data_IF_207375930798
#
_entry.id   IF_207375930798
#
_cell.length_a   1.000
_cell.length_b   1.000
_cell.length_c   1.000
_cell.angle_alpha   90.00
_cell.angle_beta   90.00
_cell.angle_gamma   90.00
#
_symmetry.space_group_name_H-M   'P 1'
#
loop_
_entity.id
_entity.type
_entity.pdbx_description
1 polymer ?
#
# COMPACT_ATOMS: atom_id res chain seq x y z
N UNK A 1 22.78 -21.63 10.65
CA UNK A 1 22.82 -21.48 9.32
C UNK A 1 22.13 -20.01 9.38
N UNK A 2 22.96 -18.86 8.65
CA UNK A 2 22.21 -17.84 8.18
C UNK A 2 22.33 -18.20 6.62
N UNK A 3 20.89 -18.06 6.09
CA UNK A 3 20.59 -17.44 4.88
C UNK A 3 20.20 -15.99 4.66
N UNK A 4 21.43 -15.46 4.83
CA UNK A 4 21.26 -14.04 4.28
C UNK A 4 20.21 -13.84 2.66
N UNK A 5 19.33 -12.97 2.52
CA UNK A 5 18.15 -13.24 1.31
C UNK A 5 18.80 -13.26 0.58
N UNK A 6 18.76 -14.10 -0.80
CA UNK A 6 18.67 -14.46 -1.68
C UNK A 6 16.84 -14.31 -2.04
N UNK A 7 16.79 -12.58 -2.49
CA UNK A 7 15.72 -12.53 -3.18
C UNK A 7 16.13 -12.20 -4.69
N UNK A 8 16.24 -13.78 -5.65
CA UNK A 8 16.17 -13.67 -6.68
C UNK A 8 15.16 -14.03 -7.60
N UNK A 9 14.59 -13.77 -8.52
CA UNK A 9 13.53 -14.61 -9.31
C UNK A 9 14.38 -15.58 -9.56
N UNK A 10 13.64 -16.79 -8.72
CA UNK A 10 13.83 -18.28 -9.33
C UNK A 10 12.71 -18.98 -10.41
N UNK A 11 13.22 -19.45 -11.08
CA UNK A 11 12.06 -19.53 -12.36
C UNK A 11 12.49 -21.51 -11.41
N UNK A 12 11.41 -21.99 -11.68
CA UNK A 12 11.10 -23.69 -11.16
C UNK A 12 10.32 -24.76 -12.03
N UNK A 13 10.34 -26.02 -12.75
CA UNK A 13 10.11 -26.34 -13.58
C UNK A 13 9.42 -27.44 -12.64
N UNK A 14 8.24 -27.72 -12.13
CA UNK A 14 7.41 -28.36 -11.64
C UNK A 14 6.54 -29.33 -12.58
N UNK A 15 6.85 -30.46 -12.36
CA UNK A 15 5.65 -31.47 -12.98
C UNK A 15 4.04 -31.86 -12.36
N UNK A 16 3.23 -31.59 -13.05
CA UNK A 16 1.80 -31.91 -12.57
C UNK A 16 1.82 -32.91 -12.89
N UNK A 17 1.08 -33.83 -11.12
CA UNK A 17 0.85 -35.30 -11.60
C UNK A 17 -0.33 -35.78 -12.19
N UNK A 18 -0.85 -36.84 -12.60
CA UNK A 18 -2.08 -37.49 -13.38
C UNK A 18 -3.73 -36.69 -12.66
N UNK A 19 -3.24 -36.46 -11.30
CA UNK A 19 -4.33 -35.92 -10.73
C UNK A 19 -4.21 -34.54 -10.72
N UNK A 20 -3.72 -34.02 -11.35
CA UNK A 20 -3.87 -32.29 -11.77
C UNK A 20 -3.48 -31.98 -10.64
N UNK A 21 -2.48 -32.09 -9.20
CA UNK A 21 -1.75 -31.72 -8.32
C UNK A 21 0.01 -31.57 -9.23
N UNK A 22 0.62 -30.42 -7.99
CA UNK A 22 2.12 -30.31 -8.37
C UNK A 22 2.30 -30.44 -7.00
N UNK A 23 3.86 -30.59 -6.43
CA UNK A 23 3.97 -29.82 -5.61
C UNK A 23 6.16 -30.32 -5.42
N UNK A 24 6.61 -29.28 -4.74
CA UNK A 24 7.80 -29.28 -4.47
C UNK A 24 8.45 -28.99 -2.82
N UNK A 25 8.69 -30.21 -2.76
CA UNK A 25 8.55 -30.10 -0.97
C UNK A 25 10.33 -29.42 -0.71
N UNK A 26 11.42 -29.23 -1.67
CA UNK A 26 12.30 -28.27 -1.75
C UNK A 26 12.14 -26.38 -1.37
N UNK A 27 11.37 -26.33 -2.02
CA UNK A 27 10.80 -25.01 -2.38
C UNK A 27 9.79 -24.17 -1.07
N UNK A 28 10.32 -23.47 -0.22
CA UNK A 28 9.35 -22.84 0.74
C UNK A 28 9.34 -21.22 -0.10
N UNK A 29 8.20 -20.86 0.54
CA UNK A 29 7.75 -19.52 0.15
C UNK A 29 7.29 -18.81 1.26
N UNK A 30 8.35 -18.03 1.75
CA UNK A 30 8.45 -17.07 2.91
C UNK A 30 7.98 -15.52 3.00
N UNK A 31 7.15 -15.17 3.37
CA UNK A 31 6.02 -13.90 3.88
C UNK A 31 5.40 -13.87 2.67
N UNK A 32 4.71 -13.13 1.55
CA UNK A 32 4.04 -12.55 0.74
C UNK A 32 4.65 -12.89 -0.79
N UNK A 33 4.48 -14.12 -1.00
CA UNK A 33 5.46 -14.39 -2.58
C UNK A 33 4.29 -14.07 -3.86
N UNK A 34 4.68 -13.02 -4.84
CA UNK A 34 4.14 -12.65 -6.58
C UNK A 34 4.75 -14.25 -7.21
N UNK A 35 3.73 -15.16 -7.81
CA UNK A 35 3.95 -16.30 -8.58
C UNK A 35 3.89 -16.13 -9.81
N UNK A 36 4.64 -15.56 -10.51
CA UNK A 36 4.23 -16.12 -11.91
C UNK A 36 4.05 -17.49 -12.40
N UNK A 37 3.49 -18.34 -13.68
CA UNK A 37 3.21 -19.35 -14.34
C UNK A 37 3.16 -19.14 -15.78
N UNK A 38 3.29 -20.98 -16.38
CA UNK A 38 3.26 -20.79 -17.95
C UNK A 38 2.62 -22.31 -17.42
N UNK A 39 1.51 -22.61 -18.09
CA UNK A 39 1.08 -24.32 -18.15
C UNK A 39 1.63 -24.92 -19.68
N UNK A 40 1.77 -26.21 -19.72
CA UNK A 40 2.61 -26.81 -20.66
C UNK A 40 1.48 -27.06 -21.84
N UNK A 41 2.25 -27.08 -23.06
CA UNK A 41 1.67 -27.06 -23.74
C UNK A 41 0.31 -28.34 -24.12
N UNK A 42 -1.11 -27.73 -24.14
CA UNK A 42 -1.93 -29.23 -24.22
C UNK A 42 -2.91 -28.92 -22.88
N UNK A 43 -2.84 -27.71 -22.01
CA UNK A 43 -3.72 -27.71 -20.91
C UNK A 43 -4.14 -26.23 -21.26
N UNK A 44 -5.31 -26.24 -21.54
CA UNK A 44 -6.26 -24.87 -22.11
C UNK A 44 -7.09 -24.84 -20.89
N UNK A 45 -7.28 -23.28 -20.48
CA UNK A 45 -8.44 -23.28 -19.25
C UNK A 45 -8.28 -23.97 -18.16
N UNK A 46 -7.21 -23.80 -17.40
CA UNK A 46 -6.92 -24.65 -16.09
C UNK A 46 -6.92 -23.28 -14.91
N UNK A 47 -7.86 -23.12 -13.97
CA UNK A 47 -7.24 -22.73 -12.53
C UNK A 47 -6.24 -23.05 -11.43
N UNK A 48 -5.23 -22.56 -11.50
CA UNK A 48 -4.19 -22.97 -10.35
C UNK A 48 -4.46 -22.17 -8.74
N UNK A 49 -3.97 -23.92 -8.20
CA UNK A 49 -4.40 -22.75 -6.58
C UNK A 49 -3.31 -23.30 -6.39
N UNK A 50 -2.54 -22.81 -5.25
CA UNK A 50 -1.35 -22.81 -4.60
C UNK A 50 -1.43 -22.67 -2.75
N UNK A 51 -0.85 -23.37 -2.33
CA UNK A 51 -0.69 -23.44 -0.63
C UNK A 51 -2.24 -24.20 -0.44
N UNK A 52 -2.92 -25.52 -1.03
CA UNK A 52 -4.36 -25.56 -0.39
C UNK A 52 -4.19 -26.52 0.38
N UNK A 53 -3.04 -26.95 1.11
CA UNK A 53 -2.46 -27.96 2.23
C UNK A 53 -2.55 -26.46 3.49
N UNK A 54 -2.17 -25.47 3.12
CA UNK A 54 -2.00 -24.57 4.64
C UNK A 54 -3.53 -24.32 5.75
N UNK A 55 -2.97 -24.55 6.36
CA UNK A 55 -4.23 -24.49 7.17
C UNK A 55 -4.82 -23.39 7.37
N UNK A 56 -6.26 -22.84 7.06
CA UNK A 56 -7.10 -21.89 6.51
C UNK A 56 -6.63 -20.50 7.53
N UNK A 57 -6.63 -19.38 7.83
CA UNK A 57 -6.57 -18.97 8.83
C UNK A 57 -7.37 -19.06 9.24
N UNK A 58 -7.93 -18.71 11.01
CA UNK A 58 -8.52 -19.02 11.60
C UNK A 58 -10.21 -18.09 10.96
N UNK A 59 -11.12 -18.61 10.54
CA UNK A 59 -12.22 -18.03 9.94
C UNK A 59 -12.86 -17.05 10.67
N UNK A 60 -12.91 -17.26 12.10
CA UNK A 60 -13.35 -16.40 12.94
C UNK A 60 -12.51 -15.20 13.00
N UNK A 61 -12.51 -14.42 11.88
CA UNK A 61 -12.53 -13.11 12.35
C UNK A 61 -13.79 -12.51 13.04
N UNK A 62 -13.65 -13.06 13.89
CA UNK A 62 -14.60 -12.48 15.11
C UNK A 62 -14.09 -10.62 14.92
N UNK A 63 -15.05 -9.97 14.56
CA UNK A 63 -14.04 -8.54 14.13
C UNK A 63 -13.77 -8.40 15.90
N UNK A 64 -12.66 -7.54 16.08
CA UNK A 64 -12.19 -7.25 17.08
C UNK A 64 -12.41 -6.03 17.48
N UNK A 65 -14.05 -5.85 17.89
CA UNK A 65 -14.92 -4.52 17.96
C UNK A 65 -13.87 -3.80 19.26
N UNK A 66 -13.01 -2.46 18.37
CA UNK A 66 -12.23 -1.73 18.77
C UNK A 66 -11.18 -0.98 17.68
N UNK A 67 -10.70 -0.07 17.66
CA UNK A 67 -9.86 0.66 17.15
C UNK A 67 -8.66 -0.09 16.74
N UNK A 68 -8.76 -1.35 16.22
CA UNK A 68 -7.66 -2.27 16.17
C UNK A 68 -7.69 -3.37 14.56
N UNK A 69 -8.02 -1.76 13.47
CA UNK A 69 -7.79 -1.91 12.78
C UNK A 69 -6.24 -2.73 11.56
N UNK A 70 -6.09 -3.21 11.94
CA UNK A 70 -4.33 -3.77 11.15
C UNK A 70 -4.45 -3.96 9.41
N UNK A 71 -4.21 -3.16 8.60
CA UNK A 71 -4.13 -2.53 7.44
C UNK A 71 -2.90 -3.65 6.97
N UNK A 72 -2.18 -3.68 7.51
CA UNK A 72 -1.19 -4.72 6.83
C UNK A 72 -1.19 -6.66 7.20
N UNK A 73 -0.97 -7.40 6.35
CA UNK A 73 -0.70 -8.78 6.97
C UNK A 73 0.17 -8.99 7.07
N UNK A 74 0.29 -8.94 8.84
CA UNK A 74 1.41 -9.10 9.88
C UNK A 74 1.02 -10.12 9.91
N UNK A 75 1.72 -11.42 9.23
CA UNK A 75 1.90 -12.88 9.90
C UNK A 75 2.97 -13.13 11.26
N UNK A 76 3.43 -11.90 11.07
CA UNK A 76 4.81 -12.02 12.46
C UNK A 76 4.63 -11.11 13.61
N UNK A 77 3.37 -10.72 13.79
CA UNK A 77 3.03 -10.43 15.27
C UNK A 77 3.52 -8.95 15.57
N UNK A 78 4.12 -8.38 14.75
CA UNK A 78 5.07 -7.46 14.37
C UNK A 78 4.75 -6.04 15.03
N UNK A 79 3.11 -6.03 14.26
CA UNK A 79 2.51 -4.78 14.83
C UNK A 79 1.61 -4.75 15.90
N UNK A 80 1.64 -5.97 16.75
CA UNK A 80 1.10 -6.16 17.80
C UNK A 80 1.66 -5.64 18.83
N UNK A 81 3.28 -6.04 18.72
CA UNK A 81 4.65 -5.63 19.68
C UNK A 81 4.48 -3.88 19.81
N UNK A 82 4.84 -3.08 18.58
CA UNK A 82 4.81 -1.79 18.42
C UNK A 82 3.10 -1.40 18.74
N UNK A 83 1.50 -2.02 18.53
CA UNK A 83 0.82 -0.73 19.81
C UNK A 83 1.22 -0.78 20.73
N UNK A 84 1.62 -2.50 21.95
CA UNK A 84 1.72 -2.56 22.96
C UNK A 84 2.86 -1.32 23.45
N UNK A 85 3.72 -1.67 22.67
CA UNK A 85 4.85 -0.35 22.59
C UNK A 85 4.62 1.09 22.98
N UNK A 86 3.58 1.42 22.25
CA UNK A 86 2.92 2.44 21.96
C UNK A 86 2.07 2.83 22.66
N UNK A 87 1.45 1.84 23.54
CA UNK A 87 -0.01 2.13 24.34
C UNK A 87 0.94 2.23 25.58
N UNK A 88 1.93 1.29 26.27
CA UNK A 88 3.26 1.60 27.30
C UNK A 88 3.31 3.24 27.14
N UNK A 89 4.59 3.81 26.05
CA UNK A 89 4.47 5.13 25.58
C UNK A 89 3.45 6.06 26.22
N UNK A 90 2.69 5.76 25.69
CA UNK A 90 1.23 6.79 26.01
C UNK A 90 0.92 6.82 27.42
N UNK A 91 0.53 5.54 27.71
CA UNK A 91 0.22 4.84 29.66
C UNK A 91 1.46 6.20 30.46
N UNK A 92 2.82 5.73 30.12
CA UNK A 92 3.57 6.84 30.73
C UNK A 92 3.40 8.25 30.05
N UNK A 93 3.63 8.50 28.99
CA UNK A 93 3.32 10.13 28.93
C UNK A 93 2.01 10.29 29.84
N UNK A 94 0.95 9.58 29.90
CA UNK A 94 -0.12 10.31 30.81
C UNK A 94 -0.06 9.77 32.28
N UNK A 95 0.66 9.06 32.89
CA UNK A 95 1.16 9.07 34.41
C UNK A 95 2.22 10.44 34.63
N UNK A 96 2.84 10.58 33.60
CA UNK A 96 3.91 12.18 33.58
C UNK A 96 3.15 13.11 34.00
N UNK A 97 1.71 13.27 34.17
CA UNK A 97 0.54 14.74 34.20
C UNK A 97 1.15 15.17 33.23
N UNK A 98 -0.05 15.65 32.29
CA UNK A 98 -0.25 16.59 31.10
C UNK A 98 -1.38 17.55 31.51
N UNK A 99 -1.47 18.60 31.99
CA UNK A 99 -2.39 19.36 31.55
C UNK A 99 -2.77 19.86 30.32
N UNK A 100 -3.69 19.26 29.63
CA UNK A 100 -4.18 19.57 28.42
C UNK A 100 -4.14 21.30 28.50
N UNK A 101 -3.83 21.57 27.10
CA UNK A 101 -4.30 22.57 26.14
C UNK A 101 -5.36 22.50 25.25
N UNK A 102 -6.46 22.60 24.55
CA UNK A 102 -7.58 22.43 23.98
C UNK A 102 -7.22 22.54 22.60
N UNK A 103 -6.79 21.21 21.85
CA UNK A 103 -6.63 21.57 20.19
C UNK A 103 -7.24 20.81 19.38
N UNK A 104 -8.11 22.19 19.05
CA UNK A 104 -9.54 21.92 17.92
C UNK A 104 -8.43 21.54 16.65
N UNK A 105 -8.81 19.82 16.00
CA UNK A 105 -7.85 19.88 14.94
C UNK A 105 -8.99 19.60 13.64
N UNK A 106 -9.10 20.94 13.19
CA UNK A 106 -9.91 21.06 11.86
C UNK A 106 -9.23 20.52 11.18
N UNK A 107 -9.08 19.22 10.76
CA UNK A 107 -8.18 18.57 9.33
C UNK A 107 -9.44 18.76 8.52
N UNK A 108 -9.09 19.75 7.11
CA UNK A 108 -9.85 19.34 5.67
C UNK A 108 -8.95 18.71 5.17
N UNK A 109 -9.80 17.35 4.76
CA UNK A 109 -9.54 16.46 3.99
C UNK A 109 -9.24 17.18 2.50
N UNK A 110 -8.29 16.79 1.74
CA UNK A 110 -8.59 17.08 0.08
C UNK A 110 -9.53 16.48 -0.91
N UNK A 111 -10.08 16.98 -1.90
CA UNK A 111 -11.07 16.55 -2.71
C UNK A 111 -10.51 15.98 -3.59
N UNK A 112 -10.70 14.74 -4.25
CA UNK A 112 -10.07 13.80 -5.17
C UNK A 112 -10.01 15.00 -6.32
N UNK A 113 -10.61 16.05 -6.89
CA UNK A 113 -9.82 17.01 -7.53
C UNK A 113 -8.82 17.96 -7.21
N UNK A 114 -8.98 18.20 -5.80
CA UNK A 114 -6.96 18.86 -5.60
C UNK A 114 -6.03 17.70 -5.20
N UNK A 115 -6.61 16.55 -5.23
CA UNK A 115 -5.05 15.93 -5.46
C UNK A 115 -4.80 15.82 -6.79
N UNK A 116 -6.16 15.79 -7.93
CA UNK A 116 -5.39 15.72 -9.10
C UNK A 116 -4.82 16.55 -9.78
N UNK A 117 -5.14 17.38 -9.26
CA UNK A 117 -4.61 19.18 -9.55
C UNK A 117 -3.33 18.89 -9.42
N UNK A 118 -3.10 18.69 -8.06
CA UNK A 118 -1.99 18.72 -7.47
C UNK A 118 -0.88 18.09 -8.22
N UNK A 119 -1.17 16.86 -8.63
CA UNK A 119 -0.50 15.78 -9.58
C UNK A 119 -0.46 16.05 -10.98
N UNK A 120 -0.81 16.78 -11.53
CA UNK A 120 -1.18 17.60 -12.88
C UNK A 120 -0.43 18.63 -13.36
N UNK A 121 -1.64 19.36 -12.22
CA UNK A 121 -1.22 20.95 -13.27
C UNK A 121 0.11 21.70 -12.02
N UNK A 122 1.10 22.15 -12.95
CA UNK A 122 1.96 22.66 -12.06
C UNK A 122 2.21 24.91 -12.30
N UNK A 123 2.70 25.29 -11.91
CA UNK A 123 2.54 27.01 -12.18
C UNK A 123 1.71 27.15 -11.94
N UNK A 124 1.59 28.32 -12.92
CA UNK A 124 0.53 29.18 -13.08
C UNK A 124 -1.08 28.45 -13.49
N UNK A 125 -0.94 27.15 -14.14
CA UNK A 125 -2.34 26.09 -14.18
C UNK A 125 -2.67 24.89 -13.10
N UNK A 126 -1.66 25.62 -11.68
CA UNK A 126 -2.31 24.83 -10.61
C UNK A 126 -3.38 25.87 -9.85
N UNK A 127 -4.59 25.56 -9.27
CA UNK A 127 -5.19 25.76 -8.35
C UNK A 127 -6.72 26.23 -8.93
N UNK A 128 -7.18 27.47 -9.15
CA UNK A 128 -8.74 27.74 -9.30
C UNK A 128 -8.84 27.75 -10.88
N UNK A 129 -10.03 26.80 -10.96
CA UNK A 129 -10.68 26.17 -12.72
C UNK A 129 -11.66 25.38 -12.46
N UNK A 130 -12.03 25.22 -13.48
CA UNK A 130 -12.88 24.33 -13.76
C UNK A 130 -12.42 23.00 -13.70
N UNK A 131 -12.65 21.82 -12.55
CA UNK A 131 -11.73 20.55 -12.66
C UNK A 131 -12.53 19.52 -13.07
N UNK A 132 -12.19 18.86 -13.59
CA UNK A 132 -12.78 17.71 -14.02
C UNK A 132 -12.07 16.27 -13.91
N UNK A 133 -12.50 15.02 -13.29
CA UNK A 133 -11.70 13.79 -13.13
C UNK A 133 -12.38 12.81 -14.25
N UNK A 134 -11.20 12.45 -15.24
CA UNK A 134 -12.21 11.66 -16.11
C UNK A 134 -12.03 10.23 -15.82
N UNK A 135 -10.49 10.25 -14.97
CA UNK A 135 -10.81 8.86 -13.99
C UNK A 135 -11.58 8.30 -13.83
N UNK A 136 -12.53 9.38 -12.99
CA UNK A 136 -13.26 8.80 -12.21
C UNK A 136 -15.33 8.95 -12.62
N UNK A 137 -15.17 9.72 -14.11
CA UNK A 137 -16.60 10.38 -13.99
C UNK A 137 -17.12 9.09 -15.56
N UNK A 138 -17.73 8.65 -14.96
CA UNK A 138 -18.92 7.47 -15.88
C UNK A 138 -19.33 7.91 -16.78
N UNK A 139 -19.04 9.48 -17.50
CA UNK A 139 -19.72 10.02 -18.56
C UNK A 139 -18.54 10.05 -19.78
N UNK A 140 -17.15 10.38 -19.02
CA UNK A 140 -16.25 10.40 -19.45
C UNK A 140 -16.02 9.17 -20.87
N UNK A 141 -16.62 7.77 -20.12
CA UNK A 141 -16.81 6.55 -20.85
C UNK A 141 -17.23 6.60 -21.95
N UNK A 142 -18.46 7.54 -21.92
CA UNK A 142 -19.32 7.58 -23.02
C UNK A 142 -19.20 8.81 -23.72
N UNK A 143 -18.07 9.82 -23.40
CA UNK A 143 -17.93 11.09 -24.94
C UNK A 143 -17.32 10.21 -25.72
N UNK A 144 -17.82 11.09 -26.78
CA UNK A 144 -17.22 10.42 -28.54
C UNK A 144 -16.13 11.43 -28.56
N UNK A 145 -15.95 12.50 -27.60
CA UNK A 145 -14.77 13.42 -27.62
C UNK A 145 -14.29 14.21 -26.61
N UNK A 146 -12.98 14.87 -26.41
CA UNK A 146 -13.36 16.03 -25.02
C UNK A 146 -13.92 17.19 -25.05
N UNK A 147 -15.13 17.56 -26.63
CA UNK A 147 -15.06 18.60 -26.46
C UNK A 147 -17.14 18.17 -26.37
N UNK A 148 -17.31 17.42 -26.67
CA UNK A 148 -18.63 16.22 -26.29
C UNK A 148 -18.03 15.98 -24.75
N UNK A 149 -17.34 15.71 -24.17
CA UNK A 149 -17.40 15.37 -22.69
C UNK A 149 -17.88 17.07 -21.82
N UNK A 150 -17.16 17.92 -22.77
CA UNK A 150 -16.78 19.66 -21.34
C UNK A 150 -18.34 20.34 -22.27
N UNK A 151 -19.35 19.95 -23.18
CA UNK A 151 -20.06 20.25 -23.72
C UNK A 151 -21.34 20.50 -22.79
N UNK A 152 -21.61 21.82 -22.41
CA UNK A 152 -22.79 22.03 -20.86
C UNK A 152 -22.26 22.17 -19.79
N UNK A 153 -20.65 21.55 -19.66
CA UNK A 153 -20.10 21.28 -18.01
C UNK A 153 -18.98 22.54 -17.72
N UNK A 154 -19.33 23.91 -18.59
CA UNK A 154 -18.39 25.09 -18.50
C UNK A 154 -19.23 25.74 -18.61
N UNK A 155 -19.35 26.89 -17.55
CA UNK A 155 -19.85 27.89 -17.82
C UNK A 155 -19.96 29.03 -18.69
N UNK A 156 -20.82 29.70 -20.00
CA UNK A 156 -19.94 30.39 -20.78
C UNK A 156 -18.80 30.19 -22.05
N UNK A 157 -18.48 28.97 -21.36
CA UNK A 157 -17.93 28.29 -23.19
C UNK A 157 -19.16 27.12 -23.95
N UNK A 158 -19.54 28.13 -25.22
CA UNK A 158 -20.07 27.83 -26.42
C UNK A 158 -19.36 26.57 -26.62
N UNK A 159 -19.41 25.47 -26.96
CA UNK A 159 -19.12 24.74 -28.21
C UNK A 159 -19.98 23.91 -29.31
N UNK A 160 -19.49 24.45 -30.39
CA UNK A 160 -20.03 24.35 -31.79
C UNK A 160 -19.89 23.10 -32.66
N UNK A 161 -20.69 22.08 -33.64
CA UNK A 161 -19.91 21.01 -34.12
C UNK A 161 -19.19 19.77 -33.30
N UNK A 162 -18.39 19.24 -33.48
CA UNK A 162 -17.85 17.68 -32.86
C UNK A 162 -17.17 17.96 -34.00
N UNK A 163 -15.96 16.54 -32.71
CA UNK A 163 -14.63 16.26 -33.93
C UNK A 163 -13.51 17.80 -34.24
N UNK A 164 -12.98 17.06 -35.47
CA UNK A 164 -12.07 18.20 -35.71
C UNK A 164 -12.76 19.48 -36.07
N UNK A 165 -14.17 19.58 -36.23
CA UNK A 165 -14.80 20.13 -36.48
C UNK A 165 -15.15 21.53 -35.90
N UNK A 166 -15.24 21.10 -34.28
CA UNK A 166 -15.34 21.92 -33.20
C UNK A 166 -14.84 23.22 -33.31
N UNK A 167 -16.00 24.22 -32.97
CA UNK A 167 -15.62 25.66 -32.51
C UNK A 167 -15.96 26.08 -31.63
N UNK A 168 -14.59 26.57 -30.70
CA UNK A 168 -14.89 26.90 -29.11
C UNK A 168 -14.98 28.31 -29.38
N UNK A 169 -15.86 29.04 -28.30
CA UNK A 169 -16.45 30.16 -27.90
C UNK A 169 -17.12 30.27 -26.77
N UNK A 170 -15.43 31.17 -26.03
CA UNK A 170 -15.73 31.61 -24.05
C UNK A 170 -15.62 33.02 -24.77
N UNK A 171 -17.03 33.68 -24.02
CA UNK A 171 -17.38 35.09 -23.75
C UNK A 171 -16.58 35.71 -24.59
N UNK A 172 -17.07 35.27 -25.80
CA UNK A 172 -16.74 36.48 -27.05
C UNK A 172 -15.19 36.36 -27.54
N UNK A 173 -14.38 35.06 -27.51
CA UNK A 173 -12.99 34.71 -27.73
C UNK A 173 -12.78 33.61 -27.93
N UNK A 174 -11.96 32.48 -28.84
CA UNK A 174 -11.65 31.35 -28.47
C UNK A 174 -10.62 31.32 -27.39
N UNK A 175 -11.13 30.15 -26.46
CA UNK A 175 -9.92 29.51 -25.44
C UNK A 175 -8.85 29.21 -26.34
N UNK A 176 -7.98 29.00 -25.40
CA UNK A 176 -6.70 28.37 -25.78
C UNK A 176 -6.76 26.67 -25.71
N UNK A 177 -5.98 26.08 -26.00
CA UNK A 177 -6.51 24.53 -25.71
C UNK A 177 -4.91 23.99 -25.83
N UNK A 178 -4.79 23.04 -24.87
CA UNK A 178 -3.11 22.65 -24.43
C UNK A 178 -3.07 21.58 -24.03
N UNK A 179 -2.49 20.52 -24.03
CA UNK A 179 -2.27 19.07 -23.86
C UNK A 179 -0.77 19.15 -22.77
N UNK A 180 -1.09 18.50 -21.99
CA UNK A 180 0.38 18.77 -20.78
C UNK A 180 1.05 19.97 -20.81
N UNK A 181 -0.45 20.98 -20.95
CA UNK A 181 0.77 22.25 -20.06
C UNK A 181 1.32 22.69 -22.10
N UNK A 182 1.06 22.03 -22.88
CA UNK A 182 1.62 22.74 -24.31
C UNK A 182 0.83 23.11 -25.65
N UNK A 183 0.80 24.19 -26.05
CA UNK A 183 -0.49 24.32 -26.59
C UNK A 183 -0.70 23.76 -27.90
N UNK A 184 -2.01 23.56 -28.43
CA UNK A 184 -2.02 22.60 -29.35
C UNK A 184 -3.36 23.28 -30.01
N UNK A 185 -4.09 21.84 -31.04
CA UNK A 185 -4.86 22.22 -31.53
C UNK A 185 -6.38 21.63 -31.42
N UNK A 186 -7.50 21.86 -32.40
CA UNK A 186 -8.61 21.04 -31.96
C UNK A 186 -8.71 20.20 -32.82
N UNK A 187 -8.09 20.00 -34.05
CA UNK A 187 -7.99 18.68 -34.54
C UNK A 187 -7.41 17.37 -33.87
N UNK A 188 -6.34 18.00 -33.27
CA UNK A 188 -5.07 16.80 -32.78
C UNK A 188 -6.05 16.62 -31.12
N UNK A 189 -6.74 17.21 -30.57
CA UNK A 189 -7.38 17.19 -29.68
C UNK A 189 -8.36 15.95 -29.63
N UNK A 190 -9.60 16.43 -30.61
CA UNK A 190 -10.48 15.88 -30.85
C UNK A 190 -9.81 14.30 -31.18
N UNK A 191 -8.23 14.03 -31.68
CA UNK A 191 -8.26 12.51 -31.96
C UNK A 191 -7.40 11.90 -30.64
N UNK A 192 -8.04 12.51 -29.72
CA UNK A 192 -7.31 11.87 -28.16
C UNK A 192 -8.80 10.90 -27.60
N UNK A 193 -8.54 9.88 -27.57
CA UNK A 193 -9.41 8.76 -27.31
C UNK A 193 -9.58 9.61 -25.43
N UNK A 194 -11.29 9.80 -24.97
CA UNK A 194 -11.46 10.15 -23.99
C UNK A 194 -10.61 9.54 -22.38
N UNK A 195 -10.60 8.15 -22.79
CA UNK A 195 -10.12 7.14 -21.90
C UNK A 195 -8.42 7.20 -21.49
N UNK A 196 -8.14 8.10 -22.54
CA UNK A 196 -6.40 8.63 -22.19
C UNK A 196 -6.06 9.97 -21.54
N UNK A 197 -7.29 10.71 -21.16
CA UNK A 197 -7.39 11.52 -20.27
C UNK A 197 -7.46 11.23 -19.07
N UNK A 198 -6.91 11.79 -18.22
CA UNK A 198 -6.97 12.03 -16.80
C UNK A 198 -7.68 12.68 -16.06
N UNK A 199 -7.42 14.38 -16.71
CA UNK A 199 -7.60 15.59 -15.62
C UNK A 199 -8.00 16.58 -17.00
N UNK A 200 -9.54 17.21 -16.66
CA UNK A 200 -9.04 18.49 -17.66
C UNK A 200 -9.43 19.77 -16.66
N UNK A 201 -8.65 20.72 -16.89
CA UNK A 201 -8.44 22.24 -16.57
C UNK A 201 -8.89 23.07 -17.16
N UNK A 202 -10.27 23.92 -16.88
CA UNK A 202 -10.79 24.69 -17.45
C UNK A 202 -10.82 26.37 -16.47
N UNK A 203 -9.63 26.75 -17.45
CA UNK A 203 -8.53 28.14 -17.09
C UNK A 203 -10.17 29.20 -17.19
N UNK A 204 -10.35 30.11 -16.17
CA UNK A 204 -11.55 30.66 -16.80
C UNK A 204 -10.73 32.54 -17.70
N UNK A 205 -11.09 32.76 -18.38
CA UNK A 205 -10.74 34.31 -18.54
C UNK A 205 -10.92 35.54 -17.59
N UNK A 206 -10.11 36.10 -17.33
CA UNK A 206 -8.48 36.16 -17.96
C UNK A 206 -7.61 34.81 -17.81
N UNK A 207 -7.14 34.72 -18.93
CA UNK A 207 -5.94 33.67 -18.23
C UNK A 207 -4.44 33.98 -18.45
N UNK A 208 -3.39 34.58 -17.54
CA UNK A 208 -2.27 34.80 -18.29
C UNK A 208 -0.78 34.07 -18.38
N UNK A 209 -1.47 32.82 -17.67
CA UNK A 209 -0.31 31.39 -17.50
C UNK A 209 -0.17 30.95 -19.40
N UNK A 210 -0.12 31.41 -20.05
CA UNK A 210 0.23 31.04 -21.13
C UNK A 210 -0.34 32.26 -22.34
N UNK A 211 0.52 32.53 -23.67
CA UNK A 211 0.17 33.40 -24.34
C UNK A 211 -0.91 33.28 -25.45
N UNK A 212 -1.93 33.72 -25.22
CA UNK A 212 -3.05 33.20 -26.12
C UNK A 212 -3.90 33.16 -25.07
N UNK A 213 -4.35 33.22 -23.92
CA UNK A 213 -4.83 32.76 -22.84
C UNK A 213 -5.83 33.87 -22.32
N UNK A 214 -5.86 34.60 -22.78
CA UNK A 214 -6.82 35.94 -22.20
C UNK A 214 -7.96 35.41 -22.48
N UNK A 215 -8.63 34.38 -23.32
CA UNK A 215 -10.18 33.98 -23.25
C UNK A 215 -10.57 32.61 -22.68
N UNK A 216 -9.09 32.47 -21.72
CA UNK A 216 -9.41 31.53 -20.93
C UNK A 216 -8.38 30.18 -21.76
N UNK A 217 -8.29 29.22 -20.52
CA UNK A 217 -7.93 28.28 -21.62
C UNK A 217 -8.35 26.49 -21.13
N UNK A 218 -8.38 25.67 -21.69
CA UNK A 218 -8.59 24.58 -21.59
C UNK A 218 -7.45 23.50 -21.93
N UNK A 219 -6.94 22.98 -20.74
CA UNK A 219 -5.67 21.90 -20.33
C UNK A 219 -6.21 20.74 -20.39
N UNK A 220 -5.79 19.88 -21.09
CA UNK A 220 -6.43 18.40 -21.02
C UNK A 220 -4.55 18.01 -20.56
N UNK A 221 -4.82 17.34 -18.94
CA UNK A 221 -4.32 16.11 -19.02
C UNK A 221 -4.24 14.38 -19.61
N UNK A 222 -2.94 14.34 -20.17
CA UNK A 222 -2.99 12.42 -20.37
C UNK A 222 -2.56 11.97 -18.97
N UNK A 223 -3.35 10.63 -19.23
CA UNK A 223 -2.71 9.48 -18.05
C UNK A 223 -1.30 9.32 -17.82
N UNK A 224 -0.94 9.19 -17.06
CA UNK A 224 0.39 8.92 -16.86
C UNK A 224 0.44 7.31 -16.05
N UNK A 225 1.56 6.83 -16.07
CA UNK A 225 1.81 5.32 -15.94
C UNK A 225 0.91 4.24 -15.05
N UNK A 226 0.49 5.19 -13.70
CA UNK A 226 0.16 5.11 -13.02
C UNK A 226 -2.04 5.17 -12.74
N UNK A 227 -1.78 5.88 -14.24
CA UNK A 227 -3.41 5.84 -14.28
C UNK A 227 -4.10 5.17 -15.34
N UNK A 228 -3.08 4.19 -15.55
CA UNK A 228 -3.32 2.79 -16.36
C UNK A 228 -4.06 2.07 -15.82
N UNK A 229 -5.18 1.40 -16.37
CA UNK A 229 -6.06 0.49 -15.46
C UNK A 229 -5.51 -0.47 -16.64
N UNK A 230 -4.44 -1.31 -15.46
CA UNK A 230 -4.01 -2.56 -16.25
C UNK A 230 -5.01 -3.40 -17.44
N UNK A 231 -4.15 -3.01 -18.45
CA UNK A 231 -5.43 -4.09 -19.06
C UNK A 231 -4.62 -5.80 -18.94
N UNK A 232 -5.87 -6.80 -18.58
CA UNK A 232 -5.60 -7.61 -18.29
C UNK A 232 -5.61 -8.57 -19.79
N UNK A 233 -4.07 -8.71 -20.07
CA UNK A 233 -4.42 -9.57 -21.52
C UNK A 233 -2.72 -10.21 -21.99
N UNK A 234 -1.28 -9.14 -21.28
CA UNK A 234 -0.24 -9.64 -21.50
C UNK A 234 0.68 -10.19 -20.54
N UNK A 235 0.53 -10.52 -19.49
CA UNK A 235 1.32 -10.70 -18.90
C UNK A 235 1.15 -12.39 -18.60
N UNK A 236 2.23 -13.19 -17.91
CA UNK A 236 2.33 -14.26 -17.49
C UNK A 236 0.69 -14.15 -16.36
N UNK A 237 -0.04 -15.73 -16.25
CA UNK A 237 -0.79 -15.59 -15.52
C UNK A 237 0.27 -15.73 -13.85
N UNK A 238 -1.06 -14.82 -12.97
CA UNK A 238 -0.05 -14.95 -11.75
C UNK A 238 -0.90 -14.75 -10.78
N UNK A 239 -0.02 -15.24 -9.60
CA UNK A 239 -1.26 -15.42 -8.27
C UNK A 239 -0.44 -14.61 -7.27
N UNK A 240 -0.73 -13.94 -6.10
CA UNK A 240 -0.56 -13.63 -5.06
C UNK A 240 -0.42 -14.83 -3.99
N UNK A 241 0.31 -15.40 -3.30
CA UNK A 241 0.20 -16.52 -2.19
C UNK A 241 0.94 -15.83 -0.65
N UNK A 242 0.61 -16.15 0.17
CA UNK A 242 0.84 -15.75 1.24
C UNK A 242 1.57 -17.03 1.90
N UNK A 243 2.95 -17.38 1.81
CA UNK A 243 3.57 -18.07 2.58
C UNK A 243 3.99 -18.20 3.76
N UNK A 244 4.78 -19.03 4.18
CA UNK A 244 5.50 -19.01 5.92
C UNK A 244 5.37 -17.67 6.81
N UNK A 245 5.27 -17.51 7.74
CA UNK A 245 6.30 -16.26 8.06
C UNK A 245 7.56 -16.56 8.46
N UNK A 246 8.74 -15.32 7.85
CA UNK A 246 9.99 -16.05 7.63
C UNK A 246 9.90 -15.95 9.32
N UNK A 247 11.56 -17.16 9.57
CA UNK A 247 11.87 -17.14 11.36
C UNK A 247 12.53 -15.89 11.80
N UNK A 248 12.50 -15.22 12.20
CA UNK A 248 12.52 -13.92 12.26
C UNK A 248 13.63 -14.08 14.01
N UNK A 249 14.50 -13.78 14.25
CA UNK A 249 15.23 -14.28 15.36
C UNK A 249 14.72 -12.85 16.30
N UNK A 250 14.75 -12.70 17.55
CA UNK A 250 13.91 -11.88 18.10
C UNK A 250 15.25 -10.59 18.89
N UNK A 251 14.99 -9.58 18.31
CA UNK A 251 15.15 -9.05 18.44
C UNK A 251 16.10 -8.59 19.63
N UNK A 252 17.47 -8.36 20.13
CA UNK A 252 17.60 -8.16 21.52
C UNK A 252 18.98 -7.09 21.11
N UNK A 253 18.54 -5.46 21.57
CA UNK A 253 19.18 -4.27 21.63
C UNK A 253 20.50 -4.87 21.69
N UNK A 254 21.94 -4.26 21.67
CA UNK A 254 23.36 -4.50 22.28
C UNK A 254 23.26 -3.10 23.08
N UNK A 255 23.26 -3.20 24.55
CA UNK A 255 23.47 -1.66 25.14
C UNK A 255 24.74 -1.28 25.11
N UNK A 256 26.13 -2.61 25.24
CA UNK A 256 27.49 -2.51 24.99
C UNK A 256 28.04 -1.49 24.62
N UNK A 257 27.60 -0.90 23.50
CA UNK A 257 28.15 -0.13 22.53
C UNK A 257 27.12 1.57 22.50
N UNK A 258 27.65 2.52 22.60
CA UNK A 258 26.41 3.60 22.40
C UNK A 258 26.46 3.94 20.91
N UNK A 259 25.68 3.76 20.19
CA UNK A 259 25.49 4.03 19.72
C UNK A 259 23.92 5.16 19.27
N UNK A 260 23.93 5.87 18.75
CA UNK A 260 23.10 7.41 18.60
C UNK A 260 21.07 6.76 18.64
N UNK A 261 20.64 5.24 18.21
CA UNK A 261 19.82 4.45 18.41
C UNK A 261 19.69 4.52 19.49
N UNK A 262 20.61 4.12 20.80
CA UNK A 262 20.58 3.60 21.99
C UNK A 262 19.92 4.39 22.87
N UNK A 263 20.09 6.50 22.39
CA UNK A 263 19.58 7.42 23.48
C UNK A 263 18.00 7.36 23.44
N UNK A 264 17.48 6.39 23.02
CA UNK A 264 15.92 6.56 22.76
C UNK A 264 15.65 5.60 24.33
N UNK A 265 14.22 5.91 25.27
CA UNK A 265 14.31 5.10 26.01
C UNK A 265 13.61 4.09 25.77
N UNK A 266 13.80 3.18 26.61
CA UNK A 266 13.46 1.55 25.93
C UNK A 266 12.35 0.92 26.49
N UNK A 267 11.11 0.75 26.13
CA UNK A 267 10.11 0.36 26.23
C UNK A 267 9.40 -0.95 25.75
N UNK A 268 10.51 -1.85 25.40
CA UNK A 268 10.09 -3.08 25.08
C UNK A 268 9.37 -3.84 26.11
N UNK A 269 8.40 -4.24 25.81
CA UNK A 269 7.36 -5.22 26.65
C UNK A 269 8.51 -7.00 26.51
N UNK A 270 8.63 -6.83 25.49
CA UNK A 270 9.41 -8.69 25.49
C UNK A 270 10.99 -8.66 25.65
N UNK A 271 11.38 -8.76 26.47
CA UNK A 271 12.50 -8.36 27.26
C UNK A 271 13.79 -9.54 26.27
N UNK A 272 13.29 -10.66 26.49
CA UNK A 272 13.76 -12.32 25.44
C UNK A 272 12.90 -13.13 24.88
N UNK A 273 12.96 -13.56 23.97
CA UNK A 273 12.74 -14.51 23.28
C UNK A 273 13.26 -15.52 22.50
N UNK A 274 13.42 -16.64 22.49
CA UNK A 274 14.09 -17.82 22.36
C UNK A 274 12.92 -19.13 22.24
N UNK A 275 12.84 -19.56 20.66
CA UNK A 275 12.32 -20.62 20.59
C UNK A 275 12.47 -21.42 20.72
N UNK A 276 13.65 -21.93 20.86
CA UNK A 276 14.98 -23.08 20.89
C UNK A 276 15.47 -23.39 21.98
N UNK A 277 15.61 -23.69 23.06
CA UNK A 277 15.77 -24.11 24.00
C UNK A 277 15.68 -25.47 24.56
N UNK A 278 16.60 -26.24 24.48
CA UNK A 278 16.86 -27.44 24.72
C UNK A 278 17.49 -27.57 26.11
N UNK A 279 17.03 -28.60 26.74
CA UNK A 279 17.52 -29.45 28.02
C UNK A 279 17.85 -30.52 27.92
N UNK A 280 19.18 -31.18 28.49
CA UNK A 280 19.61 -32.34 28.51
C UNK A 280 19.48 -33.18 29.61
N UNK A 281 19.76 -34.39 30.21
CA UNK A 281 19.33 -34.90 31.85
C UNK A 281 20.16 -34.31 32.41
N UNK A 282 21.51 -34.38 31.74
CA UNK A 282 22.84 -33.69 32.54
C UNK A 282 23.26 -32.22 32.49
N UNK A 283 22.82 -31.93 32.00
CA UNK A 283 22.56 -30.10 31.83
C UNK A 283 20.66 -29.93 32.18
N UNK A 284 20.08 -29.62 33.78
CA UNK A 284 19.34 -29.80 33.95
C UNK A 284 18.97 -28.11 34.11
N UNK A 285 19.76 -27.28 33.74
CA UNK A 285 19.41 -25.72 34.32
C UNK A 285 20.58 -24.85 32.81
N UNK A 286 19.32 -23.96 32.57
CA UNK A 286 19.59 -23.40 31.16
C UNK A 286 19.94 -21.28 31.68
N UNK A 287 21.28 -21.13 31.24
CA UNK A 287 21.26 -19.80 31.22
C UNK A 287 21.33 -19.16 30.32
N UNK A 288 20.42 -18.53 30.40
CA UNK A 288 19.78 -17.23 29.88
C UNK A 288 19.93 -15.50 29.83
N UNK A 289 20.50 -15.33 29.38
CA UNK A 289 20.74 -13.64 29.35
C UNK A 289 20.55 -12.63 28.72
N UNK A 290 19.94 -11.30 29.38
CA UNK A 290 19.48 -10.55 28.27
C UNK A 290 19.50 -9.32 28.65
N UNK A 291 19.56 -7.88 28.11
CA UNK A 291 19.11 -6.67 28.42
C UNK A 291 18.13 -6.09 29.03
N UNK A 292 17.57 -5.65 30.36
CA UNK A 292 16.95 -4.87 30.92
C UNK A 292 16.32 -3.92 30.08
N UNK A 293 14.90 -2.94 30.02
CA UNK A 293 14.38 -1.82 29.70
C UNK A 293 14.68 -0.96 30.50
N UNK A 294 13.96 0.28 30.46
CA UNK A 294 14.36 1.27 30.92
C UNK A 294 13.36 1.49 31.68
N UNK A 295 12.10 0.86 32.04
CA UNK A 295 11.09 1.20 32.87
C UNK A 295 10.76 -0.23 33.66
N UNK A 296 10.73 -1.71 33.65
CA UNK A 296 10.52 -2.85 34.63
C UNK A 296 11.17 -2.80 35.56
N UNK A 297 10.17 -2.83 36.55
CA UNK A 297 10.91 -3.14 37.88
C UNK A 297 10.86 -4.78 38.27
N UNK A 298 10.01 -5.16 37.66
CA UNK A 298 9.90 -6.68 38.22
C UNK A 298 9.50 -7.43 36.24
N UNK A 299 9.79 -8.95 36.31
CA UNK A 299 9.75 -9.82 35.12
C UNK A 299 9.22 -10.85 35.69
N UNK A 300 8.30 -10.65 34.19
CA UNK A 300 7.08 -12.00 34.17
C UNK A 300 7.91 -12.78 32.90
N UNK A 301 8.18 -13.87 33.58
CA UNK A 301 9.13 -15.03 32.58
C UNK A 301 7.88 -15.92 32.44
N UNK A 302 7.81 -16.73 31.08
CA UNK A 302 7.00 -17.81 30.76
C UNK A 302 8.04 -18.72 29.85
N UNK A 303 7.83 -19.88 30.05
CA UNK A 303 8.41 -21.11 29.58
C UNK A 303 7.45 -21.91 28.98
N UNK A 304 7.30 -21.96 27.72
CA UNK A 304 6.51 -23.38 27.29
C UNK A 304 7.32 -24.48 26.54
N UNK A 305 7.00 -25.49 26.63
CA UNK A 305 7.61 -26.60 25.78
C UNK A 305 6.93 -28.01 25.81
N UNK A 306 7.55 -28.59 25.39
CA UNK A 306 7.26 -30.13 25.04
C UNK A 306 8.11 -31.17 25.50
N UNK A 307 7.66 -32.19 26.53
CA UNK A 307 8.58 -33.31 26.95
C UNK A 307 8.84 -34.35 25.84
N UNK A 308 10.13 -35.16 25.96
CA UNK A 308 10.24 -36.29 24.78
C UNK A 308 9.06 -37.07 24.67
N UNK A 309 8.82 -37.34 25.32
CA UNK A 309 6.89 -37.82 25.81
C UNK A 309 5.87 -37.82 24.80
N UNK A 310 6.14 -35.91 23.98
CA UNK A 310 4.68 -35.39 23.82
C UNK A 310 4.08 -34.79 24.57
N UNK A 311 4.44 -34.54 25.94
CA UNK A 311 3.74 -33.85 27.35
C UNK A 311 3.82 -32.21 27.35
N UNK A 312 3.10 -31.06 26.94
CA UNK A 312 2.74 -30.11 27.06
C UNK A 312 3.13 -29.90 27.93
N UNK A 313 4.32 -28.25 28.35
CA UNK A 313 4.65 -27.94 29.92
C UNK A 313 4.31 -26.15 29.61
N UNK A 314 3.75 -24.99 30.43
CA UNK A 314 4.09 -23.96 30.63
C UNK A 314 3.85 -24.02 32.35
N UNK A 315 5.04 -22.68 32.29
CA UNK A 315 5.73 -22.44 33.63
C UNK A 315 5.79 -21.04 33.67
N UNK A 316 4.97 -20.27 34.23
CA UNK A 316 4.62 -18.74 34.52
C UNK A 316 4.80 -18.07 35.75
N UNK A 317 5.94 -16.95 35.86
CA UNK A 317 6.57 -16.88 37.60
C UNK A 317 7.18 -15.35 36.97
N UNK A 318 6.65 -14.37 38.34
CA UNK A 318 6.95 -13.39 38.71
C UNK A 318 8.11 -13.19 39.32
N UNK A 319 9.23 -12.36 38.75
CA UNK A 319 10.42 -11.99 39.61
C UNK A 319 10.73 -10.81 40.02
N UNK A 320 10.56 -10.28 41.00
CA UNK A 320 10.88 -8.82 41.48
C UNK A 320 12.54 -8.52 41.81
#
# INVERSE_FOLDING_TARGET
>A
MNQKGEGGNKMLFVQVEKDGTFNDPTVFLFDTANIYFQLSKGIKDATVRFMESKLPAYKNRIFANGLYYNKLEDTTGYARHFQLSDEVRRLLQTEQGKVLENVIIKAKTKTPVEILDEKYASGMFAGDGYQFDLVNDPFANSATDIFAYLQGKVAGLQITGSGANAQLQWRGGAPLVLIDEIPSDIEFLSSINVNNVAYIKVMRPPFMGAMGGGNGAIVVYTRKGNDVQNEPGKGLSSSKVSGYSPIKQFYSPNHSSFLAANEQQDLRTTLYWNPQVVTTPEKNKVKLIFYNNDVAKAFRVIIEGMSKDGRLTRIEQIME
#
